data_IF_796172461539
#
_entry.id   IF_796172461539
#
_cell.length_a   1.000
_cell.length_b   1.000
_cell.length_c   1.000
_cell.angle_alpha   90.00
_cell.angle_beta   90.00
_cell.angle_gamma   90.00
#
_symmetry.space_group_name_H-M   'P 1'
#
loop_
_entity.id
_entity.type
_entity.pdbx_description
1 polymer ?
#
# COMPACT_ATOMS: atom_id res chain seq x y z
N UNK A 1 16.57 -4.78 9.54
CA UNK A 1 16.69 -4.90 8.27
C UNK A 1 15.97 -3.53 7.73
N UNK A 2 17.03 -2.73 6.84
CA UNK A 2 16.54 -1.89 6.30
C UNK A 2 14.78 -1.70 5.52
N UNK A 3 14.30 -2.64 5.13
CA UNK A 3 13.28 -3.02 5.44
C UNK A 3 11.86 -2.96 6.38
N UNK A 4 12.90 -3.13 7.05
CA UNK A 4 11.97 -3.07 8.82
C UNK A 4 11.98 -1.72 9.29
N UNK A 5 12.47 -1.29 8.58
CA UNK A 5 12.42 0.41 9.53
C UNK A 5 11.70 1.32 8.05
N UNK A 6 11.79 0.96 6.97
CA UNK A 6 10.54 1.67 5.80
C UNK A 6 9.50 1.27 6.63
N UNK A 7 9.19 -0.47 6.49
CA UNK A 7 7.73 -0.71 6.83
C UNK A 7 7.13 -0.17 8.29
N UNK A 8 7.99 0.44 9.58
CA UNK A 8 7.61 0.73 10.38
C UNK A 8 6.98 1.90 10.32
N UNK A 9 8.19 3.09 9.14
CA UNK A 9 7.35 4.55 8.96
C UNK A 9 6.32 4.63 8.13
N UNK A 10 6.23 3.13 7.06
CA UNK A 10 4.83 3.57 6.08
C UNK A 10 3.74 3.29 7.07
N UNK A 11 3.49 2.50 7.94
CA UNK A 11 2.65 1.88 9.06
C UNK A 11 2.50 3.04 9.52
N UNK A 12 3.16 3.85 10.48
CA UNK A 12 3.34 4.96 11.28
C UNK A 12 2.56 5.71 10.43
N UNK A 13 3.42 6.27 9.21
CA UNK A 13 2.28 7.42 8.22
C UNK A 13 0.75 6.57 7.84
N UNK A 14 0.47 5.81 8.07
CA UNK A 14 -0.99 5.30 7.15
C UNK A 14 -1.77 5.25 8.81
N UNK A 15 -1.50 4.79 9.75
CA UNK A 15 -2.38 4.84 11.39
C UNK A 15 -2.30 6.66 10.89
N UNK A 16 -1.46 7.55 11.23
CA UNK A 16 -1.39 8.66 11.16
C UNK A 16 -2.78 9.55 10.37
N UNK A 17 -2.57 9.29 9.00
CA UNK A 17 -3.49 9.35 8.00
C UNK A 17 -4.58 9.13 8.32
N UNK A 18 -5.01 7.77 8.61
CA UNK A 18 -6.28 7.45 8.66
C UNK A 18 -6.74 7.28 10.19
N UNK A 19 -6.05 7.62 11.54
CA UNK A 19 -6.73 7.53 12.54
C UNK A 19 -6.17 8.81 13.17
N UNK A 20 -5.78 9.61 12.68
CA UNK A 20 -5.23 10.14 13.81
C UNK A 20 -4.41 10.49 14.98
N UNK A 21 -3.31 9.18 15.28
CA UNK A 21 -2.87 8.64 16.53
C UNK A 21 -1.47 8.21 16.15
N UNK A 22 -0.63 8.20 16.83
CA UNK A 22 0.27 7.78 17.38
C UNK A 22 0.41 6.11 17.61
N UNK A 23 0.81 5.34 17.00
CA UNK A 23 0.44 4.21 17.69
C UNK A 23 1.94 3.16 18.01
N UNK A 24 2.26 2.58 18.93
CA UNK A 24 3.22 1.70 19.31
C UNK A 24 3.38 0.45 18.53
N UNK A 25 4.83 1.16 17.33
CA UNK A 25 4.94 0.00 16.36
C UNK A 25 4.95 -1.72 16.98
N UNK A 26 4.98 -1.56 18.00
CA UNK A 26 5.61 -3.26 18.54
C UNK A 26 4.49 -3.72 18.08
N UNK A 27 3.08 -3.92 18.31
CA UNK A 27 2.30 -4.59 17.77
C UNK A 27 2.37 -5.33 16.57
N UNK A 28 2.75 -4.35 15.75
CA UNK A 28 2.57 -4.56 14.22
C UNK A 28 4.18 -4.89 13.41
N UNK A 29 5.18 -5.58 14.19
CA UNK A 29 6.58 -6.13 13.98
C UNK A 29 6.15 -7.53 13.19
N UNK A 30 4.91 -7.98 13.70
CA UNK A 30 4.58 -9.60 13.51
C UNK A 30 3.59 -9.64 11.71
N UNK A 31 2.96 -8.29 11.25
CA UNK A 31 2.64 -7.53 9.91
C UNK A 31 3.81 -8.53 8.71
N UNK A 32 4.92 -7.63 8.87
CA UNK A 32 5.64 -8.64 7.85
C UNK A 32 5.61 -9.79 7.68
N UNK A 33 5.81 -10.47 9.17
CA UNK A 33 5.70 -11.92 9.30
C UNK A 33 4.60 -12.49 8.33
N UNK A 34 3.54 -12.25 8.34
CA UNK A 34 2.16 -12.47 7.87
C UNK A 34 2.26 -12.46 6.30
N UNK A 35 2.34 -11.44 5.62
CA UNK A 35 2.74 -10.82 4.21
C UNK A 35 4.10 -11.99 3.89
N UNK A 36 4.74 -12.25 4.34
CA UNK A 36 5.53 -13.13 3.89
C UNK A 36 5.10 -14.60 3.90
N UNK A 37 4.29 -14.78 4.74
CA UNK A 37 4.34 -16.09 5.50
C UNK A 37 2.86 -16.48 4.16
N UNK A 38 1.71 -15.69 3.94
CA UNK A 38 1.05 -15.88 3.31
C UNK A 38 0.76 -15.63 2.01
N UNK A 39 1.92 -14.86 1.72
CA UNK A 39 2.15 -14.27 0.17
C UNK A 39 2.84 -15.73 -0.06
N UNK A 40 3.69 -16.81 0.52
CA UNK A 40 4.58 -17.87 -0.04
C UNK A 40 3.43 -19.04 0.24
N UNK A 41 2.39 -18.96 0.56
CA UNK A 41 1.22 -19.68 0.67
C UNK A 41 0.52 -19.44 -0.74
N UNK A 42 -0.08 -18.15 -0.79
CA UNK A 42 -0.56 -17.92 -2.33
C UNK A 42 0.53 -18.49 -3.22
N UNK A 43 1.56 -17.91 -3.97
CA UNK A 43 2.59 -18.37 -4.85
C UNK A 43 2.92 -19.95 -4.98
N UNK A 44 3.06 -20.80 -3.35
CA UNK A 44 2.92 -21.96 -3.55
C UNK A 44 1.67 -22.75 -3.77
N UNK A 45 0.48 -22.37 -3.51
CA UNK A 45 -1.32 -22.75 -4.16
C UNK A 45 -1.18 -22.34 -5.48
N UNK A 46 -0.53 -21.48 -6.11
CA UNK A 46 -1.18 -21.09 -7.65
C UNK A 46 -0.09 -21.77 -8.56
N UNK A 47 1.03 -22.68 -8.20
CA UNK A 47 2.01 -23.36 -9.23
C UNK A 47 1.77 -25.32 -8.33
N UNK A 48 1.36 -25.13 -7.53
CA UNK A 48 1.41 -26.59 -6.95
C UNK A 48 -0.49 -27.15 -7.00
N UNK A 49 -0.68 -27.58 -8.52
CA UNK A 49 -1.89 -28.24 -8.64
C UNK A 49 -2.54 -29.05 -7.46
N UNK A 50 -2.14 -29.82 -6.83
CA UNK A 50 -2.50 -30.52 -5.67
C UNK A 50 -2.51 -29.80 -4.66
N UNK A 51 -2.08 -28.68 -4.55
CA UNK A 51 -2.55 -27.83 -2.94
C UNK A 51 -3.46 -26.92 -3.54
N UNK A 52 -4.40 -27.34 -4.54
CA UNK A 52 -5.63 -27.00 -4.08
C UNK A 52 -6.91 -27.42 -3.46
N UNK A 53 -6.03 -28.67 -3.50
CA UNK A 53 -7.32 -29.74 -2.73
C UNK A 53 -7.16 -29.48 -1.17
N UNK A 54 -8.58 -28.78 -0.95
CA UNK A 54 -8.59 -28.24 0.76
C UNK A 54 -8.16 -29.18 1.72
N UNK A 55 -8.37 -30.02 1.11
CA UNK A 55 -8.61 -31.43 2.63
C UNK A 55 -6.85 -31.66 3.10
N UNK A 56 -6.07 -31.42 1.96
CA UNK A 56 -4.84 -31.95 2.19
C UNK A 56 -3.55 -30.40 2.18
N UNK A 57 -4.62 -29.18 1.61
CA UNK A 57 -3.75 -27.96 1.86
C UNK A 57 -3.91 -27.63 3.56
N UNK A 58 -4.98 -27.97 3.82
CA UNK A 58 -5.66 -27.52 5.61
C UNK A 58 -4.18 -28.86 6.31
N UNK A 59 -4.25 -29.77 5.82
CA UNK A 59 -3.54 -30.66 6.46
C UNK A 59 -2.14 -30.17 6.72
N UNK A 60 -1.57 -29.55 6.03
CA UNK A 60 0.04 -29.47 5.77
C UNK A 60 0.44 -27.71 6.46
N UNK A 61 -0.78 -27.18 5.55
CA UNK A 61 -0.55 -25.70 6.19
C UNK A 61 -1.50 -25.19 7.19
N UNK A 62 -2.25 -25.94 7.67
CA UNK A 62 -3.37 -25.01 8.76
C UNK A 62 -2.68 -24.20 9.86
N UNK A 63 -1.61 -25.09 10.45
CA UNK A 63 -0.80 -24.15 11.31
C UNK A 63 -0.35 -23.10 11.13
N UNK A 64 0.44 -22.86 10.22
CA UNK A 64 0.99 -21.91 9.50
C UNK A 64 -0.09 -20.71 9.44
N UNK A 65 -1.43 -20.75 8.62
CA UNK A 65 -2.58 -20.17 8.32
C UNK A 65 -2.79 -19.79 9.84
N UNK A 66 -3.01 -20.81 10.75
CA UNK A 66 -3.58 -20.36 11.82
C UNK A 66 -3.10 -19.11 12.51
N UNK A 67 -1.64 -19.26 12.71
CA UNK A 67 -0.79 -18.41 12.81
C UNK A 67 -1.39 -17.22 12.33
N UNK A 68 -0.93 -16.89 11.22
CA UNK A 68 -1.29 -15.54 10.62
C UNK A 68 -2.43 -15.22 10.78
N UNK A 69 -3.84 -15.93 10.77
CA UNK A 69 -4.93 -15.55 11.14
C UNK A 69 -5.14 -15.01 12.76
N UNK A 70 -4.69 -15.65 13.64
CA UNK A 70 -4.55 -14.83 14.95
C UNK A 70 -4.01 -13.64 15.20
N UNK A 71 -2.63 -13.56 14.21
CA UNK A 71 -2.23 -12.19 13.87
C UNK A 71 -2.99 -11.48 13.18
N UNK A 72 -3.49 -11.53 12.17
CA UNK A 72 -4.39 -10.78 11.37
C UNK A 72 -5.81 -9.80 12.50
N UNK A 73 -6.23 -11.48 13.17
CA UNK A 73 -7.27 -10.86 13.59
C UNK A 73 -6.58 -10.10 14.83
N UNK A 74 -5.96 -10.23 15.87
CA UNK A 74 -5.34 -8.89 16.57
C UNK A 74 -4.89 -8.19 16.13
N UNK A 75 -4.61 -7.81 15.04
CA UNK A 75 -4.20 -6.20 14.26
C UNK A 75 -6.11 -6.08 14.05
N UNK A 76 -6.69 -6.22 13.48
CA UNK A 76 -8.06 -6.07 12.91
C UNK A 76 -9.22 -5.69 14.52
N UNK A 77 -8.67 -6.44 15.77
CA UNK A 77 -9.11 -6.03 16.61
C UNK A 77 -8.66 -4.89 17.26
N UNK A 78 -7.46 -4.69 17.11
CA UNK A 78 -6.70 -3.24 17.54
C UNK A 78 -7.06 -2.40 16.69
N UNK A 79 -7.59 -2.31 15.48
CA UNK A 79 -7.61 -1.20 14.53
C UNK A 79 -9.38 -1.09 15.04
N UNK A 80 -9.97 -1.78 15.14
CA UNK A 80 -11.39 -1.89 15.88
C UNK A 80 -11.72 -1.35 17.08
N UNK A 81 -10.85 -1.39 18.57
CA UNK A 81 -10.80 -0.84 19.79
C UNK A 81 -10.29 0.82 19.35
N UNK A 82 -9.55 1.17 18.97
CA UNK A 82 -8.83 2.44 18.04
C UNK A 82 -10.32 3.18 17.71
N UNK A 83 -11.18 2.40 16.57
CA UNK A 83 -12.07 3.10 16.09
C UNK A 83 -13.64 3.45 17.28
N UNK A 84 -13.54 2.70 18.09
CA UNK A 84 -14.79 2.32 19.51
C UNK A 84 -14.02 3.82 19.96
N UNK A 85 -12.84 3.88 20.49
CA UNK A 85 -12.78 4.64 21.25
C UNK A 85 -12.53 6.42 21.14
N UNK A 86 -12.80 6.25 19.31
CA UNK A 86 -12.98 7.68 18.92
C UNK A 86 -14.66 7.94 18.80
N UNK A 87 -14.88 7.02 18.27
CA UNK A 87 -16.31 6.65 18.43
C UNK A 87 -17.48 6.99 19.54
N UNK A 88 -16.76 6.35 20.85
CA UNK A 88 -16.91 7.32 22.02
C UNK A 88 -16.75 8.54 22.53
N UNK A 89 -15.43 8.58 22.51
CA UNK A 89 -14.50 9.97 22.39
C UNK A 89 -15.86 11.38 21.87
N UNK A 90 -15.96 10.81 20.36
CA UNK A 90 -16.89 12.09 19.73
C UNK A 90 -18.24 11.77 20.43
N UNK A 91 -19.04 11.00 20.96
CA UNK A 91 -20.08 11.00 21.49
C UNK A 91 -20.27 11.56 22.87
N UNK A 92 -19.09 11.82 23.72
CA UNK A 92 -18.89 12.35 25.27
C UNK A 92 -18.74 13.45 25.27
N UNK A 93 -18.50 14.34 23.95
CA UNK A 93 -17.73 15.54 24.01
C UNK A 93 -16.49 16.07 24.94
N UNK A 94 -15.50 14.72 24.65
CA UNK A 94 -14.73 15.05 25.39
C UNK A 94 -13.46 15.08 25.07
N UNK A 95 -13.21 16.56 25.32
CA UNK A 95 -11.76 17.26 24.84
C UNK A 95 -10.15 15.84 25.29
N UNK A 96 -9.46 15.54 24.66
CA UNK A 96 -8.06 14.42 24.92
C UNK A 96 -8.13 14.60 26.34
N UNK A 97 -7.81 13.45 27.04
CA UNK A 97 -7.65 13.20 28.64
C UNK A 97 -6.83 12.15 28.59
N UNK A 98 -5.86 11.47 27.92
CA UNK A 98 -5.53 10.36 27.63
C UNK A 98 -4.09 10.66 27.58
N UNK A 99 -2.83 10.97 28.63
CA UNK A 99 -1.86 12.00 28.38
C UNK A 99 -0.52 10.50 26.97
N UNK A 100 -1.46 9.79 26.45
CA UNK A 100 0.13 8.84 25.78
C UNK A 100 -1.04 8.97 23.85
N UNK A 101 -1.76 9.93 24.05
CA UNK A 101 -2.64 9.52 22.55
C UNK A 101 -3.13 10.91 22.36
N UNK A 102 -2.14 11.46 21.79
CA UNK A 102 -2.49 12.72 20.96
C UNK A 102 -2.83 13.08 19.93
N UNK A 103 -4.18 13.58 19.60
CA UNK A 103 -4.87 13.37 18.42
C UNK A 103 -4.25 14.32 17.25
N UNK A 104 -3.90 13.72 16.26
CA UNK A 104 -3.55 14.93 15.26
C UNK A 104 -4.19 15.58 14.76
N UNK A 105 -4.11 17.21 14.34
CA UNK A 105 -4.67 18.40 14.33
C UNK A 105 -4.95 18.10 12.45
N UNK A 106 -6.62 18.34 11.99
CA UNK A 106 -6.72 17.95 10.94
C UNK A 106 -8.23 16.99 10.70
N UNK A 107 -8.63 16.96 9.75
CA UNK A 107 -9.56 15.98 9.01
C UNK A 107 -8.73 14.77 8.58
N UNK A 108 -8.84 13.53 9.00
CA UNK A 108 -8.42 12.24 9.06
C UNK A 108 -9.45 11.49 7.95
N UNK A 109 -9.11 10.13 7.41
CA UNK A 109 -9.79 9.68 6.40
C UNK A 109 -11.34 8.37 7.60
N UNK A 110 -11.03 8.52 9.21
CA UNK A 110 -12.09 8.41 9.74
C UNK A 110 -13.04 9.29 10.19
N UNK A 111 -13.02 10.69 10.28
CA UNK A 111 -13.35 11.43 10.31
C UNK A 111 -14.41 12.29 9.11
N UNK A 112 -13.78 11.30 7.78
CA UNK A 112 -14.26 11.63 6.62
C UNK A 112 -15.57 10.57 6.56
N UNK A 113 -15.29 9.51 6.77
CA UNK A 113 -15.77 8.08 7.32
C UNK A 113 -16.90 8.07 8.14
N UNK A 114 -16.55 9.00 9.18
CA UNK A 114 -17.56 9.20 10.02
C UNK A 114 -19.14 10.32 9.64
N UNK A 115 -18.83 11.30 8.87
CA UNK A 115 -19.52 12.22 8.24
C UNK A 115 -20.31 11.54 6.69
N UNK A 116 -19.87 10.89 6.45
CA UNK A 116 -20.31 10.35 5.20
C UNK A 116 -20.75 8.90 5.30
N UNK A 117 -21.31 7.82 6.61
CA UNK A 117 -21.65 7.15 7.11
C UNK A 117 -23.13 7.18 6.76
N UNK A 118 -23.52 6.32 6.14
CA UNK A 118 -24.36 5.96 5.35
C UNK A 118 -25.26 5.53 6.89
N UNK A 119 -26.65 6.06 7.89
CA UNK A 119 -27.50 5.54 8.42
C UNK A 119 -27.40 3.97 8.11
N UNK A 120 -26.75 2.80 8.66
CA UNK A 120 -26.64 1.96 9.33
C UNK A 120 -26.96 1.09 7.77
N UNK A 121 -26.13 0.31 7.11
CA UNK A 121 -26.14 -0.42 6.10
C UNK A 121 -25.42 -1.96 7.10
N UNK A 122 -26.10 -2.92 7.33
CA UNK A 122 -26.23 -3.93 8.26
C UNK A 122 -25.52 -4.94 8.01
N UNK A 123 -24.62 -4.81 6.73
CA UNK A 123 -23.88 -6.02 6.34
C UNK A 123 -22.65 -5.19 6.12
N UNK A 124 -21.94 -4.49 5.83
CA UNK A 124 -21.13 -3.58 5.28
C UNK A 124 -19.97 -2.78 6.59
N UNK A 125 -19.63 -3.73 6.95
CA UNK A 125 -18.19 -2.77 8.46
C UNK A 125 -17.32 -2.00 7.69
N UNK A 126 -17.75 -0.74 7.85
CA UNK A 126 -16.77 0.76 7.25
C UNK A 126 -15.35 0.13 8.22
N UNK A 127 -15.22 -0.71 9.48
CA UNK A 127 -13.83 -0.78 9.81
C UNK A 127 -13.12 -1.64 9.28
N UNK A 128 -13.77 -2.74 8.41
CA UNK A 128 -13.20 -3.60 7.50
C UNK A 128 -11.99 -2.66 6.55
N UNK A 129 -12.91 -1.68 5.68
CA UNK A 129 -12.28 -0.98 4.89
C UNK A 129 -10.99 0.04 5.24
N UNK A 130 -11.51 0.39 6.44
CA UNK A 130 -10.64 0.97 7.20
C UNK A 130 -8.91 0.75 7.47
N UNK A 131 -9.63 -0.58 8.45
CA UNK A 131 -8.52 -1.58 8.07
C UNK A 131 -8.06 -2.21 6.93
N UNK A 132 -8.55 -2.62 6.42
CA UNK A 132 -7.48 -2.80 4.59
C UNK A 132 -6.84 -1.84 4.17
N UNK A 133 -7.13 -0.31 4.22
CA UNK A 133 -6.17 0.79 3.87
C UNK A 133 -5.30 1.45 4.86
N UNK A 134 -5.14 1.08 5.97
CA UNK A 134 -4.28 0.80 6.52
C UNK A 134 -3.27 -0.20 6.86
N UNK A 135 -4.05 -1.35 6.45
CA UNK A 135 -2.66 -2.36 6.67
C UNK A 135 -1.68 -2.81 5.07
N UNK A 136 -3.13 -2.74 3.64
CA UNK A 136 -2.55 -3.24 2.99
C UNK A 136 -1.76 -1.96 1.89
N UNK A 137 -2.37 -0.54 2.07
CA UNK A 137 -1.67 0.36 1.16
C UNK A 137 0.15 0.59 2.52
N UNK A 138 0.30 -0.13 3.45
CA UNK A 138 1.83 0.06 3.90
C UNK A 138 2.52 -0.79 2.98
N UNK A 139 2.08 -2.27 2.94
CA UNK A 139 2.74 -2.75 2.27
C UNK A 139 3.50 -2.55 1.10
N UNK A 140 2.89 -2.18 0.45
CA UNK A 140 2.89 -1.61 -1.12
C UNK A 140 3.38 -0.64 -1.51
N UNK A 141 3.68 0.59 -0.36
CA UNK A 141 4.38 1.58 0.12
C UNK A 141 5.81 1.33 0.27
N UNK A 142 5.88 0.12 1.19
CA UNK A 142 7.39 -0.14 1.80
C UNK A 142 7.57 -0.71 0.68
N UNK A 143 7.32 -1.87 -0.19
CA UNK A 143 7.22 -2.35 -1.62
C UNK A 143 8.40 -1.54 -2.58
N UNK A 144 7.46 -0.47 -2.70
CA UNK A 144 7.54 0.27 -3.72
C UNK A 144 8.94 1.13 -3.21
N UNK A 145 8.99 1.71 -2.38
CA UNK A 145 9.87 2.85 -1.54
C UNK A 145 11.29 1.87 -1.61
N UNK A 146 11.19 0.48 -0.90
CA UNK A 146 12.94 -0.28 -0.92
C UNK A 146 13.28 -0.35 -2.01
N UNK A 147 12.10 -0.80 -3.03
CA UNK A 147 12.89 -0.85 -4.65
C UNK A 147 13.13 0.44 -5.00
N UNK A 148 12.64 1.98 -4.79
CA UNK A 148 13.08 3.01 -5.09
C UNK A 148 14.70 2.68 -4.52
N UNK A 149 14.94 3.11 -3.39
CA UNK A 149 16.02 3.06 -2.80
C UNK A 149 17.08 2.15 -2.97
N UNK A 150 16.87 0.77 -3.64
CA UNK A 150 17.72 0.02 -4.26
C UNK A 150 18.12 0.49 -5.44
N UNK A 151 17.39 0.79 -6.12
CA UNK A 151 17.84 1.39 -7.69
C UNK A 151 18.27 2.64 -7.62
N UNK A 152 18.36 3.53 -6.87
CA UNK A 152 18.87 5.24 -6.68
C UNK A 152 20.12 4.43 -5.54
N UNK A 153 20.40 3.51 -5.42
CA UNK A 153 21.97 2.85 -4.86
C UNK A 153 22.58 2.47 -5.97
N UNK A 154 22.00 2.07 -7.10
CA UNK A 154 22.70 1.57 -8.85
C UNK A 154 22.72 2.53 -9.76
N UNK A 155 21.92 4.16 -9.21
CA UNK A 155 22.22 5.17 -9.89
C UNK A 155 22.58 6.82 -9.34
N UNK A 156 23.90 7.05 -9.29
CA UNK A 156 24.24 8.18 -8.35
C UNK A 156 23.82 9.22 -9.03
N UNK A 157 23.65 9.70 -10.40
CA UNK A 157 23.36 10.42 -11.34
C UNK A 157 22.10 10.89 -11.11
N UNK A 158 21.38 10.04 -10.76
CA UNK A 158 19.72 10.16 -10.78
C UNK A 158 19.33 10.48 -8.88
N UNK A 159 20.39 10.21 -8.17
CA UNK A 159 20.31 10.74 -6.66
C UNK A 159 20.96 11.67 -6.93
N UNK A 160 21.57 12.56 -7.33
CA UNK A 160 22.70 13.36 -7.60
C UNK A 160 21.53 14.82 -8.06
N UNK A 161 20.38 14.43 -9.34
CA UNK A 161 19.71 15.27 -9.92
C UNK A 161 18.32 15.15 -9.13
N UNK A 162 18.14 14.17 -8.00
CA UNK A 162 16.92 14.60 -6.68
C UNK A 162 17.20 15.40 -5.87
N UNK A 163 18.75 15.34 -5.40
CA UNK A 163 19.43 16.12 -4.16
C UNK A 163 19.48 17.87 -4.90
N UNK A 164 19.73 18.17 -5.83
CA UNK A 164 19.82 19.18 -6.54
C UNK A 164 17.84 19.77 -6.54
N UNK A 165 17.12 19.00 -6.64
CA UNK A 165 16.00 19.68 -6.80
C UNK A 165 15.09 19.73 -5.54
N UNK A 166 15.57 18.70 -4.81
CA UNK A 166 15.11 19.00 -3.37
C UNK A 166 15.40 20.45 -2.81
N UNK A 167 17.35 21.01 -3.04
CA UNK A 167 17.62 22.10 -2.65
C UNK A 167 17.23 23.22 -3.16
N UNK A 168 16.59 22.87 -4.92
CA UNK A 168 15.68 24.38 -5.35
C UNK A 168 14.91 24.37 -4.56
N UNK A 169 13.51 23.20 -4.14
CA UNK A 169 12.44 23.61 -3.81
C UNK A 169 12.78 23.90 -2.40
N UNK A 170 13.30 22.98 -1.33
CA UNK A 170 12.75 23.67 -0.20
C UNK A 170 13.74 24.50 0.32
N UNK A 171 14.71 25.08 -0.88
CA UNK A 171 16.16 26.04 0.12
C UNK A 171 16.31 25.53 0.85
N UNK A 172 15.46 25.87 2.50
CA UNK A 172 16.26 25.49 3.98
C UNK A 172 15.66 24.13 4.33
N UNK A 173 16.76 23.29 4.32
CA UNK A 173 15.86 21.48 4.99
C UNK A 173 15.89 21.53 6.41
N UNK A 174 16.03 22.84 7.01
CA UNK A 174 15.44 22.59 8.33
C UNK A 174 14.11 22.92 8.93
N UNK A 175 13.12 23.03 8.20
CA UNK A 175 12.14 23.00 7.88
C UNK A 175 11.16 21.71 7.73
N UNK A 176 10.01 21.89 7.76
CA UNK A 176 8.70 20.66 7.49
C UNK A 176 8.58 20.36 6.25
N UNK A 177 8.68 19.71 5.32
CA UNK A 177 7.72 19.66 3.75
C UNK A 177 6.58 19.71 4.19
N UNK A 178 6.39 20.40 3.33
CA UNK A 178 4.47 20.85 3.01
C UNK A 178 4.21 19.93 1.74
N UNK A 179 3.02 20.22 1.73
CA UNK A 179 2.26 19.67 0.43
C UNK A 179 2.49 19.90 -0.86
N UNK A 180 2.62 21.61 -0.91
CA UNK A 180 3.37 22.38 -2.11
C UNK A 180 4.55 22.34 -1.99
N UNK A 181 5.65 21.25 -1.75
CA UNK A 181 6.82 21.24 -2.07
C UNK A 181 6.47 19.70 -2.88
N UNK A 182 6.11 18.68 -2.47
CA UNK A 182 5.54 17.39 -2.68
C UNK A 182 5.63 17.67 -4.48
N UNK A 183 4.37 18.39 -4.64
CA UNK A 183 4.07 19.05 -5.38
C UNK A 183 5.23 19.39 -6.43
N UNK A 184 6.29 20.50 -6.10
CA UNK A 184 7.35 20.47 -7.22
C UNK A 184 8.17 20.15 -7.50
N UNK A 185 8.07 18.68 -6.80
CA UNK A 185 9.67 17.71 -6.73
C UNK A 185 9.37 16.55 -7.98
N UNK A 186 8.93 17.60 -9.21
CA UNK A 186 8.51 16.82 -10.08
C UNK A 186 9.56 15.64 -10.81
N UNK A 187 10.98 15.93 -10.38
CA UNK A 187 11.91 14.85 -11.13
C UNK A 187 12.06 13.47 -9.93
N UNK A 188 11.76 13.98 -8.65
CA UNK A 188 11.40 12.83 -7.64
C UNK A 188 10.09 12.03 -8.33
N UNK A 189 9.11 12.59 -8.69
CA UNK A 189 7.94 11.94 -9.08
C UNK A 189 7.99 11.00 -10.26
N UNK A 190 9.01 11.67 -11.23
CA UNK A 190 9.25 11.02 -12.34
C UNK A 190 10.05 9.86 -12.25
N UNK A 191 11.03 9.80 -11.16
CA UNK A 191 11.85 8.83 -10.43
C UNK A 191 11.26 7.55 -9.82
N UNK A 192 10.00 7.68 -9.27
CA UNK A 192 9.24 7.10 -8.17
C UNK A 192 8.26 6.44 -9.92
N UNK A 193 7.49 7.30 -10.31
CA UNK A 193 6.46 6.43 -11.74
C UNK A 193 7.48 5.39 -12.31
N UNK A 194 8.93 5.87 -13.08
CA UNK A 194 9.47 4.98 -13.24
C UNK A 194 9.94 3.59 -13.12
N UNK A 195 10.41 3.63 -11.50
CA UNK A 195 10.89 2.66 -10.48
C UNK A 195 9.26 1.72 -10.53
N UNK A 196 8.13 2.50 -10.16
CA UNK A 196 6.82 1.98 -10.10
C UNK A 196 6.94 0.88 -11.82
N UNK A 197 7.08 1.70 -12.94
CA UNK A 197 7.41 0.75 -14.44
C UNK A 197 8.13 -0.41 -14.24
N UNK A 198 9.18 -0.32 -13.97
CA UNK A 198 10.22 -1.31 -14.42
C UNK A 198 10.32 -2.11 -13.75
N UNK A 199 10.19 -1.79 -12.50
CA UNK A 199 9.92 -2.82 -11.35
C UNK A 199 8.64 -3.63 -11.05
N UNK A 200 8.05 -2.65 -10.35
CA UNK A 200 6.27 -2.88 -10.50
C UNK A 200 6.01 -4.02 -8.86
N UNK A 201 5.80 -2.51 -8.03
CA UNK A 201 5.45 -2.97 -6.53
C UNK A 201 4.07 -3.74 -6.98
N UNK A 202 3.39 -3.79 -7.59
CA UNK A 202 2.32 -4.85 -7.84
C UNK A 202 2.28 -5.43 -9.62
N UNK A 203 2.98 -6.32 -9.52
CA UNK A 203 3.26 -7.23 -10.85
C UNK A 203 1.88 -7.46 -11.61
N UNK A 204 0.96 -8.01 -11.14
CA UNK A 204 -0.07 -8.40 -11.38
C UNK A 204 -1.24 -7.99 -11.16
N UNK A 205 -2.91 -7.54 -12.03
CA UNK A 205 -3.76 -7.57 -11.06
C UNK A 205 -5.06 -8.09 -11.49
N UNK A 206 -6.16 -9.02 -11.14
CA UNK A 206 -6.73 -9.76 -11.93
C UNK A 206 -8.52 -9.03 -12.51
N UNK A 207 -8.94 -9.49 -13.11
CA UNK A 207 -10.70 -8.85 -13.32
C UNK A 207 -11.31 -10.35 -13.07
N UNK A 208 -12.49 -10.14 -13.32
CA UNK A 208 -13.74 -10.84 -13.44
C UNK A 208 -14.92 -10.28 -14.50
N UNK A 209 -14.92 -10.91 -15.44
CA UNK A 209 -15.75 -10.35 -16.73
C UNK A 209 -16.89 -10.60 -16.16
N UNK A 210 -17.96 -9.83 -15.70
CA UNK A 210 -19.18 -10.24 -14.77
C UNK A 210 -20.42 -10.72 -16.63
N UNK A 211 -19.97 -9.85 -17.52
CA UNK A 211 -20.93 -9.68 -18.73
C UNK A 211 -20.12 -10.09 -19.90
N UNK A 212 -20.39 -10.76 -21.25
CA UNK A 212 -19.70 -10.90 -22.37
C UNK A 212 -19.28 -8.98 -22.33
N UNK A 213 -17.75 -9.47 -22.77
CA UNK A 213 -17.24 -7.90 -23.10
C UNK A 213 -16.42 -7.79 -24.60
N UNK A 214 -16.75 -7.26 -25.12
CA UNK A 214 -15.99 -6.82 -26.29
C UNK A 214 -14.68 -6.27 -26.26
N UNK A 215 -13.66 -7.12 -26.51
CA UNK A 215 -12.59 -6.21 -26.29
C UNK A 215 -12.31 -6.04 -28.06
N UNK A 216 -10.92 -5.13 -28.56
CA UNK A 216 -10.13 -4.46 -30.11
C UNK A 216 -10.30 -5.94 -30.83
N UNK A 217 -9.85 -6.96 -30.64
CA UNK A 217 -9.64 -8.51 -31.14
C UNK A 217 -10.68 -9.50 -30.66
N UNK A 218 -11.69 -10.19 -29.51
CA UNK A 218 -12.04 -10.58 -29.20
C UNK A 218 -13.37 -10.75 -28.64
N UNK A 219 -14.14 -11.19 -28.04
CA UNK A 219 -15.37 -11.02 -27.16
C UNK A 219 -14.98 -12.29 -25.98
N UNK A 220 -14.62 -11.60 -24.90
CA UNK A 220 -14.71 -12.37 -23.63
C UNK A 220 -15.82 -12.64 -23.09
N UNK A 221 -16.01 -14.19 -22.69
CA UNK A 221 -17.32 -14.41 -22.55
C UNK A 221 -17.36 -14.11 -20.88
N UNK A 222 -19.04 -14.19 -20.41
CA UNK A 222 -19.12 -13.66 -18.90
C UNK A 222 -18.70 -14.87 -18.19
N UNK A 223 -18.00 -14.70 -17.02
CA UNK A 223 -17.36 -15.80 -16.10
C UNK A 223 -15.95 -15.70 -15.83
N UNK A 224 -15.14 -14.95 -17.42
CA UNK A 224 -14.02 -14.99 -17.58
C UNK A 224 -13.04 -14.87 -16.43
N UNK A 225 -11.82 -15.19 -16.38
CA UNK A 225 -10.95 -13.92 -15.08
C UNK A 225 -10.03 -13.82 -16.08
N UNK A 226 -9.59 -12.42 -15.87
CA UNK A 226 -8.68 -11.86 -16.89
C UNK A 226 -7.34 -11.32 -15.57
N UNK A 227 -6.35 -11.93 -15.96
CA UNK A 227 -4.81 -11.30 -15.16
C UNK A 227 -4.21 -10.44 -16.36
N UNK A 228 -3.95 -8.93 -15.59
CA UNK A 228 -3.58 -8.20 -16.67
C UNK A 228 -1.95 -8.15 -15.85
N UNK A 229 -1.20 -7.97 -16.38
CA UNK A 229 0.64 -8.37 -16.17
C UNK A 229 0.96 -6.84 -16.36
N UNK A 230 0.91 -6.09 -14.82
CA UNK A 230 1.02 -4.83 -14.96
C UNK A 230 2.62 -4.53 -15.69
N UNK A 231 3.29 -5.52 -15.38
CA UNK A 231 5.32 -5.10 -15.06
C UNK A 231 5.26 -5.45 -16.50
N UNK A 232 4.55 -6.56 -17.38
CA UNK A 232 5.00 -7.11 -18.40
C UNK A 232 4.48 -5.74 -19.09
N UNK A 233 3.38 -5.00 -19.27
CA UNK A 233 3.20 -3.82 -19.39
C UNK A 233 4.00 -2.52 -19.94
N UNK A 234 4.49 -2.51 -18.65
CA UNK A 234 5.69 -1.41 -18.15
C UNK A 234 7.17 -2.08 -18.98
N UNK A 235 7.48 -2.98 -19.47
CA UNK A 235 8.09 -3.58 -20.65
C UNK A 235 7.69 -3.61 -22.31
N UNK A 236 6.83 -3.38 -22.40
CA UNK A 236 6.52 -3.45 -23.74
C UNK A 236 6.99 -2.84 -24.48
N UNK A 237 7.93 -2.53 -25.54
CA UNK A 237 9.21 -1.90 -26.43
C UNK A 237 8.61 -1.36 -27.37
N UNK A 238 7.32 -1.63 -28.03
CA UNK A 238 6.12 -0.48 -28.79
C UNK A 238 6.00 1.02 -27.68
N UNK A 239 5.80 0.36 -26.91
CA UNK A 239 5.41 1.47 -25.49
C UNK A 239 6.53 2.26 -24.79
N UNK A 240 7.40 1.65 -24.87
CA UNK A 240 8.95 2.19 -24.25
C UNK A 240 10.16 1.42 -24.36
N UNK A 241 10.75 2.21 -25.73
CA UNK A 241 11.65 2.07 -26.19
C UNK A 241 13.09 1.83 -24.95
N UNK A 242 13.71 0.64 -25.37
CA UNK A 242 14.71 0.11 -24.41
C UNK A 242 14.22 -0.17 -22.63
N UNK A 243 13.39 -0.84 -22.56
CA UNK A 243 12.22 -1.02 -21.56
C UNK A 243 13.03 -1.31 -20.11
N UNK A 244 13.93 -1.88 -20.41
CA UNK A 244 14.98 -2.25 -19.64
C UNK A 244 15.43 -1.70 -18.29
N UNK A 245 15.75 -0.26 -19.16
CA UNK A 245 16.95 1.19 -18.76
C UNK A 245 16.03 1.40 -17.81
N UNK A 246 16.55 1.95 -16.68
CA UNK A 246 15.78 3.24 -16.01
C UNK A 246 15.96 4.61 -16.29
N UNK A 247 15.01 5.43 -16.83
CA UNK A 247 15.24 6.39 -17.55
C UNK A 247 13.56 7.36 -16.99
N UNK A 248 14.28 8.42 -15.94
CA UNK A 248 12.91 8.66 -15.46
C UNK A 248 12.37 9.83 -16.14
N UNK A 249 13.32 10.43 -17.57
CA UNK A 249 12.69 11.22 -18.02
C UNK A 249 11.35 10.99 -19.31
N UNK A 250 11.89 9.60 -19.33
CA UNK A 250 10.31 9.16 -20.07
C UNK A 250 8.88 9.50 -19.40
N UNK A 251 8.71 9.86 -17.97
CA UNK A 251 7.81 10.76 -17.45
C UNK A 251 7.78 12.14 -17.05
N UNK A 252 8.45 12.91 -17.77
CA UNK A 252 8.65 13.91 -17.71
C UNK A 252 7.48 14.68 -18.80
N UNK A 253 7.50 15.94 -18.28
CA UNK A 253 6.24 16.94 -18.45
C UNK A 253 6.28 16.66 -20.07
N UNK A 254 6.83 17.08 -20.71
CA UNK A 254 7.19 16.82 -22.21
C UNK A 254 7.27 15.86 -22.83
N UNK A 255 6.97 14.83 -22.21
CA UNK A 255 6.67 13.02 -22.72
C UNK A 255 5.71 12.81 -22.51
N UNK A 256 4.68 13.32 -21.59
CA UNK A 256 3.37 12.53 -20.97
C UNK A 256 2.28 12.78 -22.55
#
# INVERSE_FOLDING_TARGET
>A
DPTDEIFAMALDASIRTNLSRKVIIDDFKDVKSITDSVGRLVILRVFKVWLHIEWLFKLIYWKELEGSIKILDRCMHFINELCEEEESGRKEGVSDTSPNTERLSGINLLDVMFENLPVVSGDHDWRDELTSMTIIASDTVVSALALTLFTLGHHPEVQEKIFAEIQEVMGDLERDVTYADTNAMTYLDQVIIENIRLHGSIVMTMRHAANDTKLASCTLPAGSRVALMLHAMGWNKERFPNPEQFQPERFSPEQK
#
